data_IF_497595581990
#
_entry.id   IF_497595581990
#
_cell.length_a   1.000
_cell.length_b   1.000
_cell.length_c   1.000
_cell.angle_alpha   90.00
_cell.angle_beta   90.00
_cell.angle_gamma   90.00
#
_symmetry.space_group_name_H-M   'P 1'
#
loop_
_entity.id
_entity.type
_entity.pdbx_description
1 polymer ?
#
# COMPACT_ATOMS: atom_id res chain seq x y z
N UNK A 1 -24.65 -61.51 51.55
CA UNK A 1 -24.84 -61.00 49.96
C UNK A 1 -25.64 -59.70 50.14
N UNK A 2 -26.20 -59.29 51.18
CA UNK A 2 -27.35 -58.26 51.11
C UNK A 2 -25.86 -56.90 51.54
N UNK A 3 -25.43 -56.94 52.24
CA UNK A 3 -23.62 -55.94 52.46
C UNK A 3 -23.28 -55.50 51.12
N UNK A 4 -22.59 -56.89 50.21
CA UNK A 4 -21.87 -56.16 49.59
C UNK A 4 -22.86 -55.82 48.11
N UNK A 5 -24.00 -55.99 48.07
CA UNK A 5 -24.94 -54.71 47.57
C UNK A 5 -25.13 -53.62 47.56
N UNK A 6 -24.95 -53.44 49.05
CA UNK A 6 -25.32 -52.07 49.63
C UNK A 6 -24.27 -51.41 49.52
N UNK A 7 -22.93 -51.98 49.71
CA UNK A 7 -21.51 -50.86 49.26
C UNK A 7 -21.32 -50.92 47.68
N UNK A 8 -21.93 -51.53 46.56
CA UNK A 8 -21.72 -51.29 45.08
C UNK A 8 -23.05 -50.35 44.77
N UNK A 9 -23.97 -50.12 45.89
CA UNK A 9 -24.91 -49.07 45.46
C UNK A 9 -24.40 -47.56 45.57
N UNK A 10 -23.71 -47.76 46.87
CA UNK A 10 -23.10 -46.02 47.57
C UNK A 10 -22.41 -45.86 46.64
N UNK A 11 -20.89 -46.70 46.04
CA UNK A 11 -20.23 -46.43 45.32
C UNK A 11 -20.74 -45.76 43.51
N UNK A 12 -21.60 -46.76 43.40
CA UNK A 12 -22.61 -46.67 41.67
C UNK A 12 -22.91 -44.80 42.38
N UNK A 13 -23.57 -44.29 43.23
CA UNK A 13 -24.06 -43.04 43.33
C UNK A 13 -22.82 -42.31 43.87
N UNK A 14 -22.18 -42.35 44.48
CA UNK A 14 -20.67 -41.39 44.58
C UNK A 14 -20.14 -41.24 43.46
N UNK A 15 -20.31 -41.92 42.15
CA UNK A 15 -19.52 -42.24 41.32
C UNK A 15 -20.38 -41.12 40.23
N UNK A 16 -21.60 -41.62 40.72
CA UNK A 16 -22.80 -40.61 39.57
C UNK A 16 -22.69 -39.07 40.11
N UNK A 17 -22.01 -39.00 41.53
CA UNK A 17 -22.14 -37.59 41.78
C UNK A 17 -21.04 -36.59 41.64
N UNK A 18 -19.75 -37.52 41.54
CA UNK A 18 -18.54 -36.79 40.99
C UNK A 18 -18.23 -36.88 39.49
N UNK A 19 -19.19 -37.65 38.73
CA UNK A 19 -19.34 -37.05 37.62
C UNK A 19 -20.38 -35.77 37.16
N UNK A 20 -21.21 -35.55 37.70
CA UNK A 20 -22.43 -34.42 37.96
C UNK A 20 -21.51 -33.12 38.02
N UNK A 21 -20.57 -33.31 39.72
CA UNK A 21 -19.61 -32.02 39.75
C UNK A 21 -18.83 -31.55 38.75
N UNK A 22 -18.50 -32.71 38.13
CA UNK A 22 -17.53 -32.49 36.83
C UNK A 22 -18.11 -31.60 35.64
N UNK A 23 -19.19 -32.39 35.26
CA UNK A 23 -20.09 -31.64 34.67
C UNK A 23 -20.81 -29.97 34.54
N UNK A 24 -20.43 -29.78 36.15
CA UNK A 24 -21.09 -28.46 36.29
C UNK A 24 -19.64 -27.54 36.15
N UNK A 25 -18.06 -28.35 36.41
CA UNK A 25 -17.28 -27.34 36.23
C UNK A 25 -17.26 -27.37 34.88
N UNK A 26 -17.34 -28.32 34.15
CA UNK A 26 -16.84 -28.28 33.24
C UNK A 26 -18.06 -27.50 32.26
N UNK A 27 -19.19 -27.05 32.35
CA UNK A 27 -20.07 -26.05 31.66
C UNK A 27 -19.91 -24.64 32.55
N UNK A 28 -19.96 -24.26 33.84
CA UNK A 28 -19.01 -23.20 34.22
C UNK A 28 -17.75 -22.25 33.83
N UNK A 29 -17.08 -23.45 33.52
CA UNK A 29 -15.62 -23.13 32.86
C UNK A 29 -16.08 -22.07 31.29
N UNK A 30 -17.10 -22.61 30.59
CA UNK A 30 -16.88 -22.55 28.92
C UNK A 30 -17.56 -21.10 29.20
N UNK A 31 -18.05 -20.72 30.22
CA UNK A 31 -18.86 -19.37 30.53
C UNK A 31 -17.97 -18.28 30.63
N UNK A 32 -16.85 -18.25 30.23
CA UNK A 32 -15.82 -17.03 30.27
C UNK A 32 -16.15 -16.37 28.71
N UNK A 33 -17.45 -15.64 28.72
CA UNK A 33 -17.89 -14.63 27.69
C UNK A 33 -16.47 -13.79 27.67
N UNK A 34 -15.43 -14.27 26.65
CA UNK A 34 -14.53 -13.15 26.20
C UNK A 34 -15.00 -12.12 25.74
N UNK A 35 -15.50 -11.07 26.28
CA UNK A 35 -15.92 -9.84 26.21
C UNK A 35 -14.28 -9.31 25.33
N UNK A 36 -14.80 -9.48 24.12
CA UNK A 36 -13.52 -8.83 22.80
C UNK A 36 -14.35 -7.60 23.43
N UNK A 37 -13.98 -6.24 24.16
CA UNK A 37 -13.99 -4.80 24.34
C UNK A 37 -13.27 -4.35 23.36
N UNK A 38 -14.54 -4.29 21.88
CA UNK A 38 -14.11 -3.43 20.73
C UNK A 38 -13.71 -2.21 21.47
N UNK A 39 -12.06 -2.11 20.71
CA UNK A 39 -11.58 -0.83 21.14
C UNK A 39 -12.20 0.05 20.43
N UNK A 40 -12.76 1.08 21.01
CA UNK A 40 -13.66 2.32 20.18
C UNK A 40 -12.77 2.62 19.07
N UNK A 41 -13.19 2.88 17.95
CA UNK A 41 -12.03 3.49 17.01
C UNK A 41 -11.60 4.10 17.28
N UNK A 42 -9.93 4.77 17.25
CA UNK A 42 -9.27 5.75 17.31
C UNK A 42 -10.00 6.94 16.41
N UNK A 43 -9.74 8.14 17.17
CA UNK A 43 -10.28 9.48 16.95
C UNK A 43 -9.06 10.45 16.67
N UNK A 44 -8.46 10.47 17.11
CA UNK A 44 -6.73 11.24 17.00
C UNK A 44 -5.54 10.65 16.00
N UNK A 45 -5.85 10.25 15.21
CA UNK A 45 -5.11 9.72 14.04
C UNK A 45 -4.10 10.69 13.44
N UNK A 46 -2.86 10.39 13.02
CA UNK A 46 -0.93 10.81 12.66
C UNK A 46 -1.06 9.78 11.40
N UNK A 47 -0.68 10.34 10.03
CA UNK A 47 0.04 9.40 9.22
C UNK A 47 0.59 10.02 8.68
N UNK A 48 1.59 9.65 8.88
CA UNK A 48 2.93 10.22 7.79
C UNK A 48 3.30 9.84 6.80
N UNK A 49 2.64 9.04 5.94
CA UNK A 49 3.06 8.12 4.99
C UNK A 49 1.75 9.01 3.87
N UNK A 50 1.99 9.37 2.84
CA UNK A 50 1.15 10.01 1.72
C UNK A 50 -0.19 8.73 1.18
N UNK A 51 0.48 7.92 0.72
CA UNK A 51 -0.71 7.14 0.37
C UNK A 51 -1.56 6.37 1.48
N UNK A 52 -0.97 6.17 3.13
CA UNK A 52 -2.05 5.89 4.22
C UNK A 52 -2.97 7.13 4.43
N UNK A 53 -2.33 8.51 4.06
CA UNK A 53 -3.33 9.52 4.14
C UNK A 53 -4.01 9.50 3.08
N UNK A 54 -3.82 9.61 1.86
CA UNK A 54 -5.03 9.35 1.33
C UNK A 54 -5.67 7.75 1.00
N UNK A 55 -5.94 6.82 1.75
CA UNK A 55 -6.52 6.28 2.18
C UNK A 55 -7.69 6.15 3.18
N UNK A 56 -7.32 6.99 4.72
CA UNK A 56 -7.82 7.19 5.56
C UNK A 56 -8.57 8.40 5.16
N UNK A 57 -8.76 9.27 4.11
CA UNK A 57 -9.62 10.18 3.84
C UNK A 57 -10.31 9.62 3.01
N UNK A 58 -10.33 8.86 1.82
CA UNK A 58 -10.82 7.82 1.05
C UNK A 58 -12.18 6.72 1.94
N UNK A 59 -11.54 6.77 3.04
CA UNK A 59 -12.49 5.63 3.83
C UNK A 59 -13.06 6.84 4.74
N UNK A 60 -13.42 7.99 4.86
CA UNK A 60 -14.45 8.74 5.57
C UNK A 60 -13.85 8.96 6.81
N UNK A 61 -12.72 8.66 7.28
CA UNK A 61 -11.71 8.97 9.11
C UNK A 61 -10.42 10.04 8.58
N UNK A 62 -10.96 10.84 7.39
CA UNK A 62 -10.27 11.99 7.37
C UNK A 62 -10.50 12.90 8.44
N UNK A 63 -12.14 13.16 8.85
CA UNK A 63 -11.81 14.09 10.12
C UNK A 63 -10.94 13.88 11.40
N UNK A 64 -10.52 12.69 11.54
CA UNK A 64 -9.91 12.18 12.75
C UNK A 64 -8.60 12.36 12.70
N UNK A 65 -8.20 12.96 11.23
CA UNK A 65 -6.56 12.72 11.12
C UNK A 65 -6.23 14.17 11.47
N UNK A 66 -5.47 14.30 12.45
CA UNK A 66 -4.89 15.70 13.12
C UNK A 66 -3.64 15.93 12.77
N UNK A 67 -3.00 14.91 11.82
CA UNK A 67 -1.84 15.39 11.74
C UNK A 67 -1.27 14.38 10.30
N UNK A 68 -0.34 15.17 9.94
CA UNK A 68 0.27 14.47 8.85
C UNK A 68 1.59 15.02 8.13
N UNK A 69 2.16 13.90 7.13
CA UNK A 69 3.52 14.03 7.14
C UNK A 69 3.66 14.92 6.42
N UNK A 70 4.76 16.39 5.67
CA UNK A 70 5.57 17.31 5.13
C UNK A 70 5.30 17.10 3.56
N UNK A 71 5.12 15.65 3.13
CA UNK A 71 4.90 15.28 1.92
C UNK A 71 3.70 15.30 1.64
N UNK A 72 2.69 15.28 2.49
CA UNK A 72 1.43 15.03 1.99
C UNK A 72 0.64 16.01 1.58
N UNK A 73 0.18 15.75 0.22
CA UNK A 73 -0.42 17.06 -0.79
C UNK A 73 -2.05 16.76 -1.11
N UNK A 74 -2.47 15.40 -1.09
CA UNK A 74 -3.73 14.84 -1.57
C UNK A 74 -4.16 14.36 -0.26
N UNK A 75 -5.49 14.88 0.36
CA UNK A 75 -6.33 15.70 -0.67
C UNK A 75 -6.05 16.87 -0.24
N UNK A 76 -6.78 17.44 -0.79
CA UNK A 76 -6.28 18.98 -0.41
C UNK A 76 -7.11 19.35 1.65
N UNK A 77 -7.37 18.76 1.58
CA UNK A 77 -7.96 18.42 3.26
C UNK A 77 -6.88 18.63 4.09
N UNK A 78 -6.22 17.27 3.66
CA UNK A 78 -4.61 16.97 4.17
C UNK A 78 -3.81 18.12 4.15
N UNK A 79 -3.96 19.47 3.63
CA UNK A 79 -2.64 20.63 3.75
C UNK A 79 -3.14 21.60 4.88
N UNK A 80 -4.33 21.24 5.38
CA UNK A 80 -4.71 22.25 6.54
C UNK A 80 -4.14 21.32 7.74
N UNK A 81 -3.65 19.73 7.53
CA UNK A 81 -3.68 19.11 9.02
C UNK A 81 -2.12 19.72 9.77
N UNK A 82 -1.97 19.44 10.77
CA UNK A 82 -0.77 19.56 11.09
C UNK A 82 0.31 19.02 10.88
N UNK A 83 1.50 19.52 10.77
CA UNK A 83 2.33 18.88 10.01
C UNK A 83 3.57 18.56 10.80
N UNK A 84 3.96 16.81 10.87
CA UNK A 84 4.78 16.22 11.98
C UNK A 84 6.28 15.51 11.34
N UNK A 85 6.59 16.35 10.90
CA UNK A 85 7.84 16.02 10.13
C UNK A 85 8.05 15.28 8.42
N UNK A 86 8.55 14.54 8.19
CA UNK A 86 9.10 13.87 7.10
C UNK A 86 9.14 12.18 7.22
N UNK A 87 9.40 11.48 6.41
CA UNK A 87 9.60 10.05 6.38
C UNK A 87 10.50 9.91 6.92
N UNK A 88 11.84 10.96 6.67
CA UNK A 88 13.95 10.49 7.58
C UNK A 88 13.60 10.98 8.73
N UNK A 89 12.93 12.28 8.75
CA UNK A 89 12.97 13.09 9.63
C UNK A 89 11.86 13.48 10.34
N UNK A 90 11.08 12.75 11.43
CA UNK A 90 9.73 12.44 11.77
C UNK A 90 9.92 13.54 13.05
N UNK A 91 8.85 14.77 13.09
CA UNK A 91 8.68 15.09 14.62
C UNK A 91 8.02 14.40 15.71
N UNK A 92 9.20 13.72 16.36
CA UNK A 92 8.25 13.16 17.73
C UNK A 92 7.85 13.31 18.81
N UNK A 93 8.42 14.85 18.91
CA UNK A 93 8.01 15.81 20.13
C UNK A 93 7.08 16.11 19.51
N UNK A 94 6.39 16.87 18.38
CA UNK A 94 5.13 17.51 17.87
C UNK A 94 4.39 15.98 17.75
N UNK A 95 4.50 14.74 17.31
CA UNK A 95 3.76 13.68 17.15
C UNK A 95 2.98 13.35 19.01
N UNK A 96 4.04 13.24 19.44
CA UNK A 96 3.47 12.75 20.94
C UNK A 96 2.91 14.04 21.72
N UNK A 97 2.88 15.67 21.42
CA UNK A 97 2.61 16.65 21.97
C UNK A 97 0.81 16.47 21.42
N UNK A 98 0.41 16.24 20.41
CA UNK A 98 -0.68 16.00 19.52
C UNK A 98 -1.99 15.28 20.36
N UNK A 99 -1.07 14.38 21.23
CA UNK A 99 -1.94 13.26 21.78
C UNK A 99 -2.83 12.08 21.08
N UNK A 100 -2.21 11.58 19.82
CA UNK A 100 -2.47 10.55 18.94
C UNK A 100 -3.22 9.59 19.73
N UNK A 101 -4.49 8.65 19.46
CA UNK A 101 -5.14 7.49 19.94
C UNK A 101 -4.51 6.44 18.69
N UNK A 102 -3.64 6.28 17.19
CA UNK A 102 -3.03 6.04 16.25
C UNK A 102 -2.42 6.53 15.51
N UNK A 103 -1.05 6.13 15.23
CA UNK A 103 -0.50 6.49 14.44
C UNK A 103 0.41 5.62 13.36
N UNK A 104 0.20 6.45 11.90
CA UNK A 104 0.55 5.32 10.99
C UNK A 104 1.72 5.75 10.64
N UNK A 105 2.88 4.68 10.78
CA UNK A 105 4.25 4.53 10.37
C UNK A 105 5.03 3.54 9.49
N UNK A 106 5.56 3.47 8.66
CA UNK A 106 6.53 2.29 7.66
C UNK A 106 6.88 1.66 9.04
N UNK A 107 6.80 0.32 8.62
CA UNK A 107 7.79 -1.09 9.05
C UNK A 107 8.95 -1.02 9.34
N UNK A 108 9.91 0.04 8.06
CA UNK A 108 11.32 -0.06 8.11
C UNK A 108 11.44 1.75 9.33
N UNK A 109 10.72 2.15 9.42
CA UNK A 109 11.01 3.23 10.73
C UNK A 109 11.08 2.80 12.21
N UNK A 110 12.70 1.91 12.26
CA UNK A 110 12.40 0.95 13.98
C UNK A 110 12.74 2.00 14.88
N UNK A 111 13.27 3.31 14.57
CA UNK A 111 13.88 4.08 15.76
C UNK A 111 12.73 4.86 16.10
N UNK A 112 11.72 5.21 15.20
CA UNK A 112 10.25 5.97 15.45
C UNK A 112 9.76 5.06 16.37
N UNK A 113 9.12 3.91 15.72
CA UNK A 113 8.67 3.08 16.45
C UNK A 113 9.17 2.94 17.73
N UNK A 114 10.29 2.47 17.69
CA UNK A 114 10.75 2.32 19.39
C UNK A 114 10.31 3.37 20.59
N UNK A 115 10.73 4.69 19.74
CA UNK A 115 10.64 5.96 20.62
C UNK A 115 8.74 6.27 20.86
N UNK A 116 8.10 5.67 20.09
CA UNK A 116 6.38 6.00 19.99
C UNK A 116 6.17 4.68 21.12
N UNK A 117 6.55 3.85 21.19
CA UNK A 117 5.77 2.69 22.34
C UNK A 117 6.23 2.92 23.44
N UNK A 118 7.48 3.68 23.64
CA UNK A 118 7.49 3.96 24.75
C UNK A 118 6.68 5.25 25.75
N UNK A 119 6.18 5.58 24.74
CA UNK A 119 4.89 6.31 25.34
C UNK A 119 3.44 5.74 25.53
N UNK A 120 3.65 4.30 25.10
CA UNK A 120 2.41 3.40 24.86
C UNK A 120 1.33 4.08 23.85
N UNK A 121 1.57 4.62 22.80
CA UNK A 121 0.33 4.94 21.49
C UNK A 121 0.57 3.97 20.56
N UNK A 122 -0.96 3.50 20.09
CA UNK A 122 -0.84 2.46 19.09
C UNK A 122 -0.66 2.71 18.31
N UNK A 123 0.12 1.63 17.05
CA UNK A 123 0.81 1.55 15.57
C UNK A 123 0.32 0.89 14.69
N UNK A 124 0.08 1.65 13.44
CA UNK A 124 -0.34 0.58 12.17
C UNK A 124 0.83 0.72 11.66
N UNK A 125 1.58 0.03 11.56
CA UNK A 125 2.75 -0.82 10.46
C UNK A 125 2.38 -0.48 9.16
N UNK A 126 2.71 0.02 8.35
CA UNK A 126 2.37 0.64 7.22
C UNK A 126 3.69 -0.81 6.48
N UNK A 127 3.43 -1.25 5.57
CA UNK A 127 4.45 -1.67 4.06
C UNK A 127 3.43 -2.13 2.68
N UNK A 128 4.59 -1.57 1.96
CA UNK A 128 4.07 -1.97 0.40
C UNK A 128 4.82 -2.96 -0.19
N UNK A 129 4.80 -4.09 -1.13
CA UNK A 129 5.08 -4.71 -1.57
C UNK A 129 4.53 -4.34 -3.49
N UNK A 130 2.99 -4.68 -3.56
CA UNK A 130 3.06 -4.95 -5.18
C UNK A 130 0.91 -4.23 -5.31
N UNK A 131 0.59 -4.18 -5.98
CA UNK A 131 -0.79 -3.41 -6.59
C UNK A 131 -1.93 -4.29 -5.41
N UNK A 132 -1.67 -5.68 -4.97
CA UNK A 132 -2.29 -6.09 -3.88
C UNK A 132 -2.35 -5.95 -2.77
N UNK A 133 -0.96 -5.68 -2.36
CA UNK A 133 -0.66 -5.00 -0.86
C UNK A 133 -1.71 -3.78 -0.84
N UNK A 134 -1.77 -2.91 -1.63
CA UNK A 134 -2.40 -1.42 -1.37
C UNK A 134 -3.91 -1.72 -1.12
N UNK A 135 -4.85 -2.59 -1.79
CA UNK A 135 -6.54 -2.99 -1.27
C UNK A 135 -6.39 -3.83 0.05
N UNK A 136 -5.26 -4.76 0.25
CA UNK A 136 -5.03 -5.22 1.26
C UNK A 136 -5.11 -4.66 2.90
N UNK A 137 -3.92 -3.29 2.60
CA UNK A 137 -3.61 -2.31 3.30
C UNK A 137 -5.05 -1.11 3.47
N UNK A 138 -5.90 -1.12 2.38
CA UNK A 138 -7.03 -0.50 2.39
C UNK A 138 -7.78 -0.98 3.53
N UNK A 139 -8.23 -1.99 3.72
CA UNK A 139 -9.07 -3.20 3.94
C UNK A 139 -8.87 -3.44 5.61
N UNK A 140 -7.53 -3.32 5.67
CA UNK A 140 -6.85 -3.59 7.42
C UNK A 140 -6.29 -2.36 7.67
N UNK A 141 -6.48 -0.99 7.22
CA UNK A 141 -6.04 0.43 8.14
C UNK A 141 -8.34 0.78 8.15
N UNK A 142 -8.90 -0.31 7.23
CA UNK A 142 -10.27 0.77 7.47
C UNK A 142 -10.89 -0.31 8.67
N UNK A 143 -10.44 -1.64 8.94
CA UNK A 143 -10.55 -2.19 9.94
C UNK A 143 -10.25 -1.68 11.45
N UNK A 144 -9.32 -1.39 11.62
CA UNK A 144 -7.98 -0.90 12.45
C UNK A 144 -8.96 0.70 12.64
N UNK A 145 -9.17 1.31 11.94
CA UNK A 145 -10.26 2.81 12.18
C UNK A 145 -11.60 2.94 12.17
N UNK A 146 -12.83 1.56 11.83
CA UNK A 146 -13.50 1.35 11.99
C UNK A 146 -14.08 1.74 10.96
N UNK A 147 -13.95 1.94 9.79
CA UNK A 147 -14.41 2.44 8.67
C UNK A 147 -14.51 0.86 7.62
N UNK A 148 -14.67 -0.07 8.40
CA UNK A 148 -14.98 -1.91 7.20
C UNK A 148 -15.56 -1.37 6.12
N UNK A 149 -16.62 -0.90 6.05
CA UNK A 149 -17.72 -0.72 4.77
C UNK A 149 -17.01 0.26 3.77
N UNK A 150 -16.75 1.26 4.33
CA UNK A 150 -16.01 1.92 3.27
C UNK A 150 -14.81 1.72 3.05
N UNK A 151 -13.86 0.67 3.66
CA UNK A 151 -13.05 0.81 3.13
C UNK A 151 -12.79 -0.85 2.25
N UNK A 152 -13.85 -1.48 2.12
CA UNK A 152 -14.33 -3.08 1.53
C UNK A 152 -14.57 -2.25 0.40
N UNK A 153 -15.44 -1.46 -0.05
CA UNK A 153 -16.03 -0.70 -0.70
C UNK A 153 -14.85 0.07 -1.75
N UNK A 154 -14.40 0.77 -1.28
CA UNK A 154 -12.59 1.51 -1.59
C UNK A 154 -11.98 0.34 -2.47
N UNK A 155 -11.41 -0.61 -1.36
CA UNK A 155 -10.35 -1.49 -2.60
C UNK A 155 -11.61 -2.54 -3.43
N UNK A 156 -12.43 -2.95 -3.40
CA UNK A 156 -13.19 -3.48 -4.45
C UNK A 156 -13.62 -2.88 -5.44
N UNK A 157 -13.79 -1.25 -5.49
CA UNK A 157 -13.80 -0.43 -6.82
C UNK A 157 -11.99 -0.63 -7.26
N UNK A 158 -11.09 -0.40 -6.76
CA UNK A 158 -9.53 -0.30 -7.37
C UNK A 158 -9.64 -1.74 -7.58
N UNK A 159 -10.04 -2.70 -7.18
CA UNK A 159 -9.76 -3.88 -8.05
C UNK A 159 -10.44 -4.22 -9.46
N UNK A 160 -11.60 -3.91 -9.31
CA UNK A 160 -12.61 -4.06 -10.83
C UNK A 160 -12.05 -2.73 -11.42
N UNK A 161 -11.52 -1.93 -11.30
CA UNK A 161 -11.02 -0.58 -12.27
C UNK A 161 -9.49 -1.25 -12.75
N UNK A 162 -8.91 -1.77 -11.97
CA UNK A 162 -7.90 -2.50 -12.81
C UNK A 162 -8.22 -3.75 -13.36
N UNK A 163 -9.03 -4.80 -12.94
CA UNK A 163 -9.78 -5.78 -13.64
C UNK A 163 -10.09 -5.32 -14.79
N UNK A 164 -10.68 -4.61 -15.24
CA UNK A 164 -11.17 -3.60 -16.45
C UNK A 164 -10.23 -3.07 -17.35
N UNK A 165 -9.12 -3.28 -16.77
CA UNK A 165 -7.45 -2.69 -17.62
C UNK A 165 -7.48 -3.31 -18.31
N UNK A 166 -6.68 -4.61 -17.42
CA UNK A 166 -6.22 -5.51 -17.68
C UNK A 166 -7.35 -6.70 -18.85
N UNK A 167 -8.53 -6.39 -18.57
CA UNK A 167 -9.35 -7.18 -19.64
C UNK A 167 -9.18 -6.54 -21.24
N UNK A 168 -9.38 -5.21 -21.02
CA UNK A 168 -9.04 -4.07 -22.43
C UNK A 168 -8.26 -4.49 -22.96
N UNK A 169 -7.09 -4.63 -22.51
CA UNK A 169 -5.37 -4.69 -22.89
C UNK A 169 -4.83 -6.53 -23.38
N UNK A 170 -5.89 -7.20 -22.54
CA UNK A 170 -6.16 -8.71 -23.13
C UNK A 170 -5.85 -9.05 -24.40
N UNK A 171 -4.97 -9.82 -24.84
CA UNK A 171 -4.35 -9.93 -25.86
C UNK A 171 -4.01 -9.12 -27.18
N UNK A 172 -3.51 -8.07 -26.88
CA UNK A 172 -2.73 -7.39 -27.19
C UNK A 172 -0.84 -7.27 -26.91
N UNK A 173 -0.01 -6.76 -28.22
CA UNK A 173 0.85 -6.92 -28.15
C UNK A 173 1.80 -6.28 -26.55
N UNK A 174 2.45 -7.33 -26.17
CA UNK A 174 2.65 -6.53 -24.68
C UNK A 174 4.14 -6.23 -25.24
N UNK A 175 4.56 -4.28 -25.03
CA UNK A 175 5.23 -3.72 -25.24
C UNK A 175 6.37 -3.74 -24.34
N UNK A 176 7.50 -3.93 -24.65
CA UNK A 176 9.02 -4.09 -24.32
C UNK A 176 8.87 -2.76 -23.53
N UNK A 177 9.05 -2.30 -22.39
CA UNK A 177 8.83 -0.89 -21.40
C UNK A 177 9.94 -0.61 -20.38
N UNK A 178 10.57 0.19 -20.69
CA UNK A 178 11.64 0.94 -19.65
C UNK A 178 11.04 2.16 -18.98
N UNK A 179 10.91 1.77 -17.36
CA UNK A 179 10.01 2.80 -16.54
C UNK A 179 10.84 3.31 -15.52
N UNK A 180 11.03 4.40 -15.71
CA UNK A 180 12.15 5.37 -14.99
C UNK A 180 11.04 6.57 -14.22
N UNK A 181 11.58 5.94 -13.34
CA UNK A 181 10.97 6.99 -12.12
C UNK A 181 12.12 8.30 -11.27
N UNK A 182 13.04 7.96 -11.90
CA UNK A 182 14.24 9.18 -11.11
C UNK A 182 15.33 9.42 -12.46
N UNK A 183 15.96 10.13 -12.41
CA UNK A 183 17.07 10.75 -13.27
C UNK A 183 17.25 11.97 -13.22
N UNK A 184 18.63 12.23 -13.50
CA UNK A 184 19.02 14.08 -13.52
C UNK A 184 18.12 14.60 -14.69
N UNK A 185 17.89 15.76 -14.24
CA UNK A 185 16.92 16.46 -15.40
C UNK A 185 16.87 16.94 -16.58
N UNK A 186 18.55 16.96 -17.10
CA UNK A 186 18.74 16.80 -18.51
C UNK A 186 19.38 16.13 -19.15
N UNK A 187 20.32 15.25 -18.43
CA UNK A 187 20.99 13.88 -18.60
C UNK A 187 20.59 12.48 -18.67
N UNK A 188 20.89 11.49 -18.59
CA UNK A 188 20.72 10.33 -19.00
C UNK A 188 21.45 9.84 -17.50
N UNK A 189 22.26 10.61 -16.49
CA UNK A 189 22.72 10.35 -15.33
C UNK A 189 21.21 9.62 -14.21
N UNK A 190 22.38 8.92 -13.28
CA UNK A 190 21.81 8.37 -12.32
C UNK A 190 20.44 8.23 -12.89
N UNK A 191 20.21 7.00 -13.68
CA UNK A 191 18.79 6.72 -14.34
C UNK A 191 17.75 5.59 -12.95
N UNK A 192 17.11 5.64 -12.27
CA UNK A 192 16.01 4.93 -11.66
C UNK A 192 14.96 4.42 -12.24
N UNK A 193 15.46 2.89 -12.39
CA UNK A 193 13.98 2.22 -12.80
C UNK A 193 13.28 1.16 -12.41
N UNK A 194 12.44 0.85 -12.71
CA UNK A 194 11.49 -0.36 -11.67
C UNK A 194 11.99 -1.62 -11.88
N UNK A 195 12.50 -1.99 -11.42
CA UNK A 195 12.35 -4.06 -11.33
C UNK A 195 11.55 -4.32 -11.11
N UNK A 196 11.47 -5.98 -11.08
CA UNK A 196 10.54 -6.99 -11.35
C UNK A 196 9.81 -7.09 -10.38
N UNK A 197 9.71 -6.69 -9.13
CA UNK A 197 8.85 -6.83 -8.01
C UNK A 197 8.41 -5.08 -7.39
N UNK A 198 7.31 -5.25 -6.70
CA UNK A 198 6.44 -3.82 -6.17
C UNK A 198 5.71 -3.27 -7.29
N UNK A 199 5.20 -2.27 -6.67
CA UNK A 199 3.85 -1.83 -7.34
C UNK A 199 3.89 -1.67 -8.61
N UNK A 200 5.09 -0.67 -8.67
CA UNK A 200 5.80 0.72 -10.22
C UNK A 200 5.99 -1.16 -11.43
N UNK A 201 6.47 -2.08 -11.35
CA UNK A 201 6.04 -3.38 -12.08
C UNK A 201 4.62 -3.58 -11.79
N UNK A 202 4.34 -3.91 -11.13
CA UNK A 202 2.91 -4.65 -11.23
C UNK A 202 1.69 -3.28 -12.02
N UNK A 203 2.22 -2.60 -11.81
CA UNK A 203 1.29 -1.33 -12.80
C UNK A 203 1.60 -1.49 -14.19
N UNK A 204 2.55 -1.86 -14.24
CA UNK A 204 3.16 -2.10 -15.65
C UNK A 204 2.53 -3.17 -16.44
N UNK A 205 2.40 -4.82 -15.63
CA UNK A 205 2.05 -5.58 -15.85
C UNK A 205 0.32 -5.39 -16.30
N UNK A 206 -0.33 -5.08 -15.35
CA UNK A 206 -1.70 -4.44 -15.06
C UNK A 206 -2.01 -3.48 -16.46
N UNK A 207 -1.25 -2.77 -16.71
CA UNK A 207 -1.19 -2.03 -18.23
C UNK A 207 -0.71 -2.52 -19.40
N UNK A 208 -0.80 -4.14 -19.30
CA UNK A 208 -0.21 -4.91 -20.67
C UNK A 208 1.44 -4.69 -21.09
N UNK A 209 2.32 -3.85 -20.23
CA UNK A 209 3.45 -4.05 -20.66
C UNK A 209 4.37 -4.82 -20.15
N UNK A 210 5.72 -5.35 -20.78
CA UNK A 210 6.49 -6.02 -20.52
C UNK A 210 7.43 -5.38 -19.56
N UNK A 211 8.06 -5.70 -18.50
CA UNK A 211 9.40 -4.65 -17.87
C UNK A 211 10.78 -5.18 -18.85
N UNK A 212 11.24 -3.78 -19.20
CA UNK A 212 12.88 -4.62 -19.62
C UNK A 212 13.52 -5.39 -18.66
N UNK A 213 13.48 -4.87 -17.02
CA UNK A 213 14.29 -5.34 -16.02
C UNK A 213 13.50 -6.05 -15.48
N UNK A 214 12.25 -7.44 -15.93
CA UNK A 214 11.66 -8.19 -15.21
C UNK A 214 12.55 -9.40 -15.04
N UNK A 215 13.73 -9.71 -15.43
CA UNK A 215 14.86 -10.71 -14.31
C UNK A 215 15.49 -9.87 -13.26
N UNK A 216 15.33 -8.90 -12.74
CA UNK A 216 15.85 -8.35 -11.56
C UNK A 216 14.78 -8.24 -10.31
N UNK A 217 15.19 -9.14 -9.52
CA UNK A 217 14.33 -9.25 -8.60
C UNK A 217 14.62 -8.27 -7.71
N UNK A 218 14.40 -6.65 -7.71
CA UNK A 218 14.31 -5.24 -7.02
C UNK A 218 12.90 -4.55 -7.23
N UNK A 219 12.72 -3.90 -6.41
CA UNK A 219 11.83 -2.58 -6.32
C UNK A 219 12.42 -1.59 -7.64
N UNK A 220 13.47 -1.23 -6.83
CA UNK A 220 14.03 -0.45 -7.69
C UNK A 220 15.55 -0.93 -8.42
N UNK A 221 15.99 0.15 -9.19
CA UNK A 221 17.55 -0.49 -9.88
C UNK A 221 18.26 0.91 -10.23
N UNK A 222 19.49 1.23 -9.69
CA UNK A 222 19.91 2.18 -11.20
C UNK A 222 20.57 1.62 -11.86
N UNK A 223 20.57 2.08 -13.34
CA UNK A 223 20.81 1.63 -14.26
C UNK A 223 21.68 2.48 -14.96
N UNK A 224 22.36 2.55 -16.51
CA UNK A 224 23.00 3.76 -17.35
C UNK A 224 22.22 3.12 -18.50
N UNK A 225 22.99 4.21 -19.41
CA UNK A 225 22.66 4.53 -20.72
C UNK A 225 22.60 3.47 -21.47
N UNK A 226 24.07 2.65 -21.37
CA UNK A 226 24.29 1.60 -22.25
C UNK A 226 23.92 0.39 -21.91
N UNK A 227 23.51 0.15 -20.49
CA UNK A 227 22.10 -0.72 -20.26
C UNK A 227 21.00 -0.83 -20.78
N UNK A 228 20.51 0.78 -20.77
CA UNK A 228 18.91 0.93 -21.62
C UNK A 228 19.01 0.61 -23.12
N UNK A 229 20.14 0.99 -23.31
CA UNK A 229 20.29 0.66 -25.11
C UNK A 229 20.60 -1.05 -25.42
N UNK A 230 20.80 -1.69 -24.03
CA UNK A 230 21.08 -3.61 -24.54
C UNK A 230 19.87 -4.26 -24.20
N UNK A 231 19.24 -3.35 -23.24
CA UNK A 231 17.95 -3.93 -22.98
C UNK A 231 16.77 -3.06 -24.17
N UNK A 232 16.65 -2.47 -25.19
CA UNK A 232 16.07 -2.11 -26.63
C UNK A 232 14.64 -1.83 -26.02
N UNK A 233 14.28 -1.07 -24.98
CA UNK A 233 12.86 -0.54 -24.87
C UNK A 233 12.18 -0.29 -26.23
N UNK A 234 10.63 -1.00 -26.54
CA UNK A 234 9.90 -0.38 -27.56
C UNK A 234 9.34 1.09 -27.08
N UNK A 235 9.02 0.98 -25.58
CA UNK A 235 8.86 2.44 -25.15
C UNK A 235 9.36 2.51 -24.26
N UNK A 236 9.57 4.25 -23.81
CA UNK A 236 10.25 4.25 -22.88
C UNK A 236 9.14 5.38 -21.72
N UNK A 237 8.47 5.23 -20.52
CA UNK A 237 7.88 5.66 -19.89
C UNK A 237 8.84 6.35 -18.62
N UNK A 238 8.94 7.77 -18.00
CA UNK A 238 9.54 8.39 -17.24
C UNK A 238 8.10 8.72 -16.65
N UNK A 239 7.69 8.52 -14.82
CA UNK A 239 7.06 8.88 -14.42
C UNK A 239 7.58 9.86 -13.42
N UNK A 240 6.43 10.75 -12.45
CA UNK A 240 6.77 11.84 -11.46
C UNK A 240 5.97 12.28 -11.01
N UNK A 241 6.31 12.80 -9.70
CA UNK A 241 5.59 13.75 -9.25
C UNK A 241 5.16 15.19 -9.84
N UNK A 242 3.63 16.07 -9.81
CA UNK A 242 3.93 17.71 -10.46
C UNK A 242 4.64 18.56 -8.68
N UNK A 243 5.54 18.77 -9.34
CA UNK A 243 6.22 19.82 -7.97
C UNK A 243 6.35 21.23 -8.57
N UNK A 244 5.88 22.00 -7.94
CA UNK A 244 6.03 23.32 -8.28
C UNK A 244 7.79 23.83 -8.68
N UNK A 245 8.86 23.15 -8.41
CA UNK A 245 10.30 23.26 -8.90
C UNK A 245 10.72 22.12 -9.71
N UNK A 246 9.59 21.32 -10.29
CA UNK A 246 9.92 20.08 -11.62
C UNK A 246 9.59 20.88 -12.62
N UNK A 247 9.96 21.47 -13.33
CA UNK A 247 10.02 22.05 -14.58
C UNK A 247 10.05 20.61 -16.02
N UNK A 248 10.14 19.49 -15.06
CA UNK A 248 9.74 18.22 -15.82
C UNK A 248 11.17 17.72 -16.08
N UNK A 249 11.75 16.54 -16.53
CA UNK A 249 12.83 16.10 -17.20
C UNK A 249 12.86 15.92 -18.66
N UNK A 250 13.75 16.30 -18.80
CA UNK A 250 14.49 17.13 -20.74
C UNK A 250 14.37 15.46 -21.75
N UNK A 251 13.37 15.35 -21.64
CA UNK A 251 12.86 14.26 -22.69
C UNK A 251 13.57 13.97 -23.95
N UNK A 252 14.28 14.77 -24.44
CA UNK A 252 15.25 14.89 -25.66
C UNK A 252 16.76 14.67 -25.01
N UNK A 253 17.00 14.09 -24.10
CA UNK A 253 18.23 13.75 -23.37
C UNK A 253 18.08 12.31 -24.05
N UNK A 254 16.95 10.98 -24.16
CA UNK A 254 16.95 10.27 -25.03
C UNK A 254 17.50 10.43 -26.28
N UNK A 255 17.25 11.77 -26.88
CA UNK A 255 17.96 11.78 -28.47
C UNK A 255 19.27 11.35 -28.66
N UNK A 256 19.88 11.19 -27.71
CA UNK A 256 21.53 10.62 -28.32
C UNK A 256 21.33 9.10 -28.17
N UNK A 257 20.56 8.43 -27.71
CA UNK A 257 20.36 6.89 -28.06
C UNK A 257 19.98 6.78 -29.08
N UNK A 258 19.96 7.11 -30.43
CA UNK A 258 19.17 6.32 -31.24
C UNK A 258 18.73 4.96 -31.85
N UNK A 259 19.78 4.19 -31.12
CA UNK A 259 20.05 2.63 -31.35
C UNK A 259 18.84 2.29 -30.47
N UNK A 260 17.89 2.83 -29.47
CA UNK A 260 17.26 2.38 -28.83
C UNK A 260 15.70 2.36 -29.37
N UNK A 261 15.19 1.45 -30.02
CA UNK A 261 13.82 1.38 -30.56
C UNK A 261 12.69 1.91 -30.46
N UNK A 262 12.30 2.60 -28.99
CA UNK A 262 11.61 3.80 -28.21
C UNK A 262 11.95 4.89 -28.71
N UNK A 263 13.23 5.45 -29.03
CA UNK A 263 13.68 6.56 -29.67
C UNK A 263 13.96 6.57 -31.24
N UNK A 264 13.62 5.87 -31.45
CA UNK A 264 13.75 5.73 -33.10
C UNK A 264 12.22 5.73 -33.43
N UNK A 265 11.07 5.39 -32.58
CA UNK A 265 9.96 5.20 -32.98
C UNK A 265 9.19 6.50 -32.26
N UNK A 266 9.72 7.34 -31.61
CA UNK A 266 9.46 8.63 -31.26
C UNK A 266 7.99 8.50 -29.55
N UNK A 267 8.84 6.75 -29.40
CA UNK A 267 7.83 6.13 -28.27
C UNK A 267 8.26 6.19 -26.69
N UNK A 268 8.46 8.09 -26.65
CA UNK A 268 8.94 8.17 -25.02
C UNK A 268 8.24 9.24 -24.41
N UNK A 269 7.79 9.20 -23.14
CA UNK A 269 6.72 9.64 -22.50
C UNK A 269 6.74 9.72 -21.38
N UNK A 270 6.32 10.99 -20.64
CA UNK A 270 6.39 11.42 -19.60
C UNK A 270 4.69 11.47 -18.96
N UNK A 271 5.03 10.55 -17.99
CA UNK A 271 3.35 10.85 -16.95
C UNK A 271 3.56 11.23 -15.63
N UNK A 272 3.44 12.53 -15.20
CA UNK A 272 2.95 13.26 -14.43
C UNK A 272 1.58 13.10 -13.42
N UNK A 273 1.93 13.37 -11.70
CA UNK A 273 0.51 13.36 -11.31
C UNK A 273 1.27 12.69 -9.69
N UNK A 274 0.62 13.42 -8.45
CA UNK A 274 1.30 12.78 -7.17
C UNK A 274 0.40 11.18 -7.31
N UNK A 275 -0.46 10.62 -8.11
CA UNK A 275 -0.73 9.29 -7.77
C UNK A 275 -0.07 8.08 -8.82
N UNK A 276 1.46 8.90 -9.38
CA UNK A 276 1.94 7.85 -10.17
C UNK A 276 3.05 6.97 -9.57
N UNK A 277 3.43 7.84 -8.44
CA UNK A 277 4.58 7.64 -7.27
C UNK A 277 3.58 7.07 -5.93
N UNK A 278 2.40 7.25 -5.80
CA UNK A 278 2.37 7.07 -4.66
C UNK A 278 1.14 5.74 -4.91
N UNK A 279 1.18 4.85 -4.05
CA UNK A 279 0.90 3.31 -4.46
C UNK A 279 -0.33 3.67 -2.82
N UNK A 280 -1.30 4.11 -3.43
CA UNK A 280 -2.46 4.42 -2.64
C UNK A 280 -4.07 4.29 -3.60
N UNK A 281 -5.20 4.47 -3.45
CA UNK A 281 -6.62 5.15 -3.95
C UNK A 281 -6.49 4.68 -5.32
N UNK A 282 -5.52 6.15 -5.85
CA UNK A 282 -5.37 6.67 -7.28
C UNK A 282 -4.67 5.74 -8.19
N UNK A 283 -4.56 4.40 -7.53
CA UNK A 283 -3.65 3.73 -8.46
C UNK A 283 -4.25 2.86 -9.64
N UNK A 284 -5.34 3.14 -9.40
CA UNK A 284 -6.18 1.87 -10.94
C UNK A 284 -6.23 3.43 -11.98
N UNK A 285 -6.10 4.75 -11.49
CA UNK A 285 -6.24 5.53 -12.70
C UNK A 285 -4.95 5.43 -13.66
N UNK A 286 -3.77 5.41 -12.26
CA UNK A 286 -2.13 5.65 -12.75
C UNK A 286 -2.28 4.41 -13.89
N UNK A 287 -2.64 3.25 -13.39
CA UNK A 287 -2.65 1.81 -13.92
C UNK A 287 -2.96 2.24 -15.62
N UNK A 288 -4.16 2.74 -15.90
CA UNK A 288 -4.99 3.05 -16.93
C UNK A 288 -4.53 4.04 -17.99
N UNK A 289 -3.86 5.17 -17.12
CA UNK A 289 -2.95 5.97 -17.75
C UNK A 289 -1.44 5.47 -18.31
N UNK A 290 -1.12 4.52 -17.47
CA UNK A 290 0.36 3.87 -18.14
C UNK A 290 -0.95 2.72 -19.60
N UNK A 291 -1.66 2.13 -19.84
CA UNK A 291 -2.30 1.32 -20.87
C UNK A 291 -2.33 2.22 -21.52
N UNK A 292 -3.30 3.46 -21.62
CA UNK A 292 -3.78 4.43 -22.52
C UNK A 292 -2.08 4.53 -23.46
N UNK A 293 -1.27 4.80 -22.63
CA UNK A 293 0.18 5.39 -23.60
C UNK A 293 0.50 3.86 -24.56
N UNK A 294 0.25 2.69 -23.62
CA UNK A 294 1.01 1.82 -24.64
C UNK A 294 -0.25 0.92 -25.24
N UNK A 295 -1.15 1.48 -25.37
CA UNK A 295 -2.68 0.91 -26.44
C UNK A 295 -3.26 2.16 -26.43
N UNK A 296 -2.57 2.81 -27.10
CA UNK A 296 -3.32 4.04 -27.94
C UNK A 296 -5.03 3.05 -28.30
N UNK A 297 -6.35 4.42 -28.50
CA UNK A 297 -7.47 4.02 -28.87
C UNK A 297 -8.26 2.73 -28.49
N UNK A 298 -7.52 2.30 -27.71
CA UNK A 298 -8.60 1.12 -26.18
C UNK A 298 -8.98 1.65 -25.30
N UNK A 299 -8.92 2.83 -24.97
CA UNK A 299 -9.96 3.10 -23.58
C UNK A 299 -11.06 4.57 -24.66
N UNK A 300 -10.64 4.73 -25.56
CA UNK A 300 -11.73 5.76 -26.38
C UNK A 300 -10.78 7.00 -26.17
N UNK A 301 -11.78 8.27 -26.59
CA UNK A 301 -11.26 9.36 -26.46
C UNK A 301 -12.43 9.62 -25.26
#
# INVERSE_FOLDING_TARGET
MAAYKKSLIVLALLYVALLYVALLYVVSGFSRTVVLTAQSPPQRIISIIPSTTEMLFAMGAGPRVIGVGNFDRYPPEALTRTKVGGLIDPDVERIISLKPDLVVVYRTQTDLQAQLERTRIPLFLYEHAGLADITTTIRDLGARVGSVKESSALADRIEAEIADVRKRVAGRPRLRTLLVFGRDAETLRSIYASGAVGFLHDMLDAAGGTNVFADVNRQSIQTTSELAVARAPDVIIEIGVDTASSSGRNLRAWDSLPSIPAVRNKRIYQLRGDGMMNPGPRISASVRRVAEVLHPGVFGK
#
